data_IF_421402368879
#
_entry.id   IF_421402368879
#
_cell.length_a   1.000
_cell.length_b   1.000
_cell.length_c   1.000
_cell.angle_alpha   90.00
_cell.angle_beta   90.00
_cell.angle_gamma   90.00
#
_symmetry.space_group_name_H-M   'P 1'
#
loop_
_entity.id
_entity.type
_entity.pdbx_description
1 polymer ?
#
# COMPACT_ATOMS: atom_id res chain seq x y z
N UNK A 1 9.83 -9.89 28.95
CA UNK A 1 9.57 -9.46 27.82
C UNK A 1 8.75 -10.65 27.58
N UNK A 2 7.24 -10.51 27.37
CA UNK A 2 6.41 -11.47 26.74
C UNK A 2 6.71 -11.55 24.77
N UNK A 3 6.85 -12.81 24.72
CA UNK A 3 7.04 -13.28 23.09
C UNK A 3 6.28 -14.20 22.34
N UNK A 4 6.06 -14.03 20.99
CA UNK A 4 5.17 -15.09 20.65
C UNK A 4 5.86 -15.45 19.51
N UNK A 5 6.39 -16.70 19.09
CA UNK A 5 7.16 -17.56 17.68
C UNK A 5 6.19 -17.70 17.00
N UNK A 6 5.68 -18.06 15.63
CA UNK A 6 4.94 -18.24 15.09
C UNK A 6 5.84 -19.24 13.83
N UNK A 7 6.08 -20.12 13.12
CA UNK A 7 6.67 -20.39 11.98
C UNK A 7 6.28 -19.64 10.98
N UNK A 8 6.95 -19.18 9.59
CA UNK A 8 6.96 -18.62 8.79
C UNK A 8 5.83 -19.14 8.00
N UNK A 9 4.94 -20.13 7.27
CA UNK A 9 4.14 -20.57 6.93
C UNK A 9 2.87 -20.59 7.36
N UNK A 10 2.51 -19.92 9.06
CA UNK A 10 1.79 -19.93 9.43
C UNK A 10 1.13 -18.53 10.16
N UNK A 11 1.97 -17.86 8.92
CA UNK A 11 1.88 -16.14 9.43
C UNK A 11 1.23 -16.02 7.71
N UNK A 12 0.45 -14.74 7.75
CA UNK A 12 -0.14 -14.74 6.09
C UNK A 12 0.55 -12.87 6.49
N UNK A 13 0.63 -12.60 5.06
CA UNK A 13 0.73 -11.27 5.11
C UNK A 13 -0.31 -10.45 4.29
N UNK A 14 -1.05 -9.78 4.64
CA UNK A 14 -2.08 -9.16 3.86
C UNK A 14 -1.90 -7.57 3.20
N UNK A 15 -1.83 -7.15 2.32
CA UNK A 15 -1.74 -6.20 1.76
C UNK A 15 -2.39 -4.82 2.78
N UNK A 16 -1.58 -3.37 3.20
CA UNK A 16 -2.18 -2.16 3.41
C UNK A 16 -2.26 -1.11 2.01
N UNK A 17 -3.95 -1.56 2.07
CA UNK A 17 -4.06 -0.71 0.76
C UNK A 17 -4.66 0.85 1.36
N UNK A 18 -4.05 1.51 0.49
CA UNK A 18 -4.36 3.27 0.88
C UNK A 18 -6.11 3.89 0.02
N UNK A 19 -6.09 5.12 0.53
CA UNK A 19 -7.48 5.36 -0.27
C UNK A 19 -6.81 7.10 0.58
N UNK A 20 -6.95 7.98 -0.59
CA UNK A 20 -6.79 9.37 -0.91
C UNK A 20 -7.77 10.33 -0.65
N UNK A 21 -8.44 11.52 -0.31
CA UNK A 21 -9.76 12.20 0.26
C UNK A 21 -9.80 12.89 -1.25
N UNK A 22 -8.72 13.85 -1.60
CA UNK A 22 -8.15 14.56 -2.56
C UNK A 22 -7.29 13.87 -4.26
N UNK A 23 -7.34 15.05 -5.04
CA UNK A 23 -6.45 14.63 -5.76
C UNK A 23 -5.12 15.58 -5.38
N UNK A 24 -5.01 16.55 -4.85
CA UNK A 24 -3.72 17.33 -4.91
C UNK A 24 -4.22 18.85 -5.05
N UNK A 25 -5.42 19.07 -5.63
CA UNK A 25 -5.51 20.39 -6.11
C UNK A 25 -5.76 19.91 -7.52
N UNK A 26 -5.68 18.32 -8.10
CA UNK A 26 -5.85 18.43 -9.55
C UNK A 26 -7.31 18.48 -10.02
N UNK A 27 -7.38 18.41 -11.41
CA UNK A 27 -8.67 18.09 -11.97
C UNK A 27 -8.92 16.45 -12.37
N UNK A 28 -9.68 15.69 -12.34
CA UNK A 28 -10.07 14.24 -12.84
C UNK A 28 -9.00 14.15 -14.15
N UNK A 29 -9.01 14.85 -14.78
CA UNK A 29 -8.21 14.77 -16.44
C UNK A 29 -7.04 15.50 -16.14
N UNK A 30 -6.41 16.04 -15.36
CA UNK A 30 -5.16 16.17 -14.76
C UNK A 30 -4.38 15.34 -14.13
N UNK A 31 -5.09 14.88 -13.66
CA UNK A 31 -4.69 13.66 -12.52
C UNK A 31 -3.96 12.35 -13.33
N UNK A 32 -5.32 12.16 -14.13
CA UNK A 32 -4.92 10.89 -14.72
C UNK A 32 -4.05 11.17 -15.80
N UNK A 33 -3.71 12.30 -16.30
CA UNK A 33 -2.79 12.65 -17.09
C UNK A 33 -0.89 12.67 -16.77
N UNK A 34 -0.83 13.11 -15.07
CA UNK A 34 -0.17 13.27 -14.46
C UNK A 34 0.30 11.73 -13.88
N UNK A 35 -0.32 10.72 -13.82
CA UNK A 35 -0.36 9.25 -13.44
C UNK A 35 0.24 8.72 -14.70
N UNK A 36 -0.50 8.95 -15.92
CA UNK A 36 0.00 8.22 -17.60
C UNK A 36 1.87 8.68 -17.96
N UNK A 37 2.06 10.02 -17.30
CA UNK A 37 3.70 10.75 -17.51
C UNK A 37 4.63 9.74 -16.43
N UNK A 38 3.93 9.42 -15.59
CA UNK A 38 5.00 8.30 -14.41
C UNK A 38 4.61 6.53 -14.75
N UNK A 39 4.00 6.63 -15.01
CA UNK A 39 3.35 5.38 -15.26
C UNK A 39 2.86 4.30 -16.34
N UNK A 40 2.76 3.34 -16.72
CA UNK A 40 1.89 3.06 -17.57
C UNK A 40 0.65 2.47 -17.00
N UNK A 41 -0.34 2.74 -17.87
CA UNK A 41 -1.85 2.69 -17.49
C UNK A 41 -2.10 1.69 -17.88
N UNK A 42 -3.41 0.71 -17.44
CA UNK A 42 -4.16 -0.23 -18.84
C UNK A 42 -5.72 -0.43 -17.51
N UNK A 43 -6.45 -0.83 -17.75
CA UNK A 43 -7.66 -1.47 -17.22
C UNK A 43 -7.10 -2.60 -16.64
N UNK A 44 -7.51 -3.16 -15.59
CA UNK A 44 -6.77 -4.11 -14.84
C UNK A 44 -7.54 -4.74 -13.80
N UNK A 45 -7.54 -5.61 -13.09
CA UNK A 45 -8.03 -6.11 -11.88
C UNK A 45 -7.86 -5.60 -10.56
N UNK A 46 -8.87 -5.43 -9.70
CA UNK A 46 -8.71 -4.71 -8.71
C UNK A 46 -7.69 -5.36 -7.35
N UNK A 47 -7.51 -6.32 -7.74
CA UNK A 47 -5.95 -7.41 -6.78
C UNK A 47 -4.60 -7.21 -8.04
N UNK A 48 -3.87 -6.72 -7.75
CA UNK A 48 -2.34 -6.73 -7.78
C UNK A 48 -2.18 -8.22 -8.74
N UNK A 49 -1.77 -8.37 -9.64
CA UNK A 49 -1.07 -9.88 -10.09
C UNK A 49 0.00 -9.91 -9.76
N UNK A 50 0.93 -9.27 -9.31
CA UNK A 50 2.17 -9.29 -9.17
C UNK A 50 3.19 -8.48 -8.12
N UNK A 51 4.06 -8.21 -7.73
CA UNK A 51 5.16 -7.16 -7.33
C UNK A 51 5.34 -6.21 -8.53
N UNK A 52 5.19 -5.15 -8.12
CA UNK A 52 5.46 -4.14 -9.55
C UNK A 52 4.06 -3.56 -10.01
N UNK A 53 2.92 -4.47 -9.62
CA UNK A 53 1.51 -3.89 -9.91
C UNK A 53 1.05 -3.04 -8.87
N UNK A 54 0.31 -1.94 -9.27
CA UNK A 54 -0.64 -1.29 -8.27
C UNK A 54 -1.85 -1.04 -9.00
N UNK A 55 -2.81 -1.49 -7.80
CA UNK A 55 -4.14 -1.83 -8.91
C UNK A 55 -4.68 -0.13 -8.31
N UNK A 56 -5.42 0.61 -9.26
CA UNK A 56 -5.66 1.94 -8.60
C UNK A 56 -7.49 1.99 -9.00
N UNK A 57 -7.79 2.63 -8.10
CA UNK A 57 -9.90 2.77 -8.56
C UNK A 57 -9.90 4.49 -8.34
N UNK A 58 -10.51 4.81 -9.40
CA UNK A 58 -10.52 5.61 -10.21
C UNK A 58 -11.91 5.83 -10.76
N UNK A 59 -12.66 6.81 -10.27
CA UNK A 59 -13.89 6.98 -11.08
C UNK A 59 -14.74 6.18 -10.98
N UNK A 60 -15.41 4.78 -10.55
CA UNK A 60 -15.72 4.00 -10.75
C UNK A 60 -14.94 2.55 -11.61
N UNK A 61 -13.86 2.90 -11.67
CA UNK A 61 -12.92 1.83 -12.50
C UNK A 61 -11.72 1.49 -11.94
N UNK A 62 -11.37 0.07 -12.00
CA UNK A 62 -9.85 -0.25 -11.49
C UNK A 62 -9.09 0.15 -13.39
N UNK A 63 -7.93 0.22 -12.34
CA UNK A 63 -6.41 0.15 -13.24
C UNK A 63 -5.54 -0.46 -12.99
N UNK A 64 -4.65 -1.12 -13.92
CA UNK A 64 -3.54 -1.54 -13.82
C UNK A 64 -2.12 -0.35 -13.41
N UNK A 65 -1.57 0.27 -12.98
CA UNK A 65 -0.57 1.11 -13.00
C UNK A 65 0.76 0.73 -12.57
N UNK A 66 1.51 1.16 -13.55
CA UNK A 66 3.29 0.29 -13.05
C UNK A 66 4.42 1.49 -13.74
N UNK A 67 5.16 1.87 -12.53
CA UNK A 67 6.45 2.60 -12.73
C UNK A 67 7.10 2.25 -14.11
N UNK A 68 6.80 3.43 -14.93
CA UNK A 68 7.89 3.71 -16.19
C UNK A 68 9.66 3.34 -15.66
N UNK A 69 10.09 4.23 -14.37
CA UNK A 69 11.15 3.99 -14.50
C UNK A 69 11.05 3.14 -13.00
N UNK A 70 12.00 1.73 -13.70
CA UNK A 70 12.06 0.44 -13.03
C UNK A 70 13.12 0.82 -11.38
N UNK A 71 12.70 -0.04 -10.58
CA UNK A 71 12.77 0.01 -9.24
C UNK A 71 13.99 -1.09 -9.20
N UNK A 72 15.11 0.18 -8.27
CA UNK A 72 16.48 -1.13 -8.36
C UNK A 72 16.26 -1.95 -7.18
N UNK A 73 16.14 -3.48 -7.76
CA UNK A 73 15.68 -4.69 -7.04
C UNK A 73 16.87 -4.70 -5.59
N UNK A 74 18.12 -4.18 -5.62
CA UNK A 74 19.21 -4.46 -4.71
C UNK A 74 18.96 -3.26 -3.69
N UNK A 75 18.21 -2.62 -3.61
CA UNK A 75 17.27 -1.96 -2.31
C UNK A 75 16.37 -2.26 -2.03
N UNK A 76 16.19 -2.75 -0.63
CA UNK A 76 15.06 -3.83 -0.47
C UNK A 76 14.17 -3.00 0.14
N UNK A 77 14.37 -1.48 0.52
CA UNK A 77 12.87 -0.47 0.82
C UNK A 77 12.55 0.32 -0.43
N UNK A 78 12.94 0.65 -1.09
CA UNK A 78 12.86 1.35 -2.65
C UNK A 78 12.26 0.66 -3.53
N UNK A 79 12.68 -0.37 -3.44
CA UNK A 79 11.95 -2.04 -4.41
C UNK A 79 10.22 -2.14 -3.83
N UNK A 80 9.83 -1.74 -3.07
CA UNK A 80 8.44 -2.42 -2.54
C UNK A 80 7.87 -1.47 -2.60
N UNK A 81 6.55 -1.77 -3.29
CA UNK A 81 5.60 -1.55 -3.91
C UNK A 81 4.88 -0.40 -3.39
N UNK A 82 4.91 -0.46 -2.01
CA UNK A 82 4.62 0.55 -0.86
C UNK A 82 5.26 1.84 -1.29
N UNK A 83 6.47 1.93 -1.76
CA UNK A 83 8.02 2.94 -1.28
C UNK A 83 7.86 3.20 -2.84
N UNK A 84 7.28 2.31 -3.75
CA UNK A 84 7.42 3.20 -5.19
C UNK A 84 5.75 3.84 -5.09
N UNK A 85 4.99 3.51 -4.75
CA UNK A 85 3.51 3.94 -4.53
C UNK A 85 4.17 5.76 -3.85
N UNK A 86 4.90 5.69 -2.77
CA UNK A 86 5.00 6.85 -1.70
C UNK A 86 5.57 8.21 -2.57
N UNK A 87 7.06 7.72 -3.91
CA UNK A 87 8.06 8.07 -4.01
C UNK A 87 7.59 8.21 -5.46
N UNK A 88 6.34 7.80 -6.26
CA UNK A 88 6.49 8.60 -7.70
C UNK A 88 5.10 8.71 -7.77
N UNK A 89 4.19 8.66 -7.00
CA UNK A 89 2.60 9.01 -6.77
C UNK A 89 2.17 9.92 -5.98
N UNK A 90 2.22 9.30 -4.41
CA UNK A 90 1.84 10.29 -3.48
C UNK A 90 2.43 11.75 -3.49
N UNK A 91 3.84 11.82 -2.91
CA UNK A 91 4.22 12.82 -2.84
C UNK A 91 4.26 13.63 -4.06
N UNK A 92 4.85 13.38 -5.13
CA UNK A 92 4.82 14.16 -6.82
C UNK A 92 3.68 14.30 -7.00
N UNK A 93 2.01 13.61 -7.19
CA UNK A 93 1.18 14.15 -8.14
C UNK A 93 0.20 14.60 -6.93
N UNK A 94 0.12 13.95 -6.07
CA UNK A 94 -1.09 14.03 -4.76
C UNK A 94 -0.75 15.07 -3.37
N UNK A 95 0.95 15.00 -3.52
CA UNK A 95 1.25 16.16 -2.70
C UNK A 95 1.21 15.87 -1.39
N UNK A 96 1.51 14.37 -1.18
CA UNK A 96 1.40 13.72 0.17
C UNK A 96 3.03 13.30 0.63
N UNK A 97 3.92 14.23 0.79
CA UNK A 97 5.39 14.06 1.59
C UNK A 97 5.08 13.09 2.67
N UNK A 98 4.61 12.95 3.67
CA UNK A 98 4.75 12.78 4.67
C UNK A 98 3.51 11.30 5.07
N UNK A 99 3.18 10.39 4.91
CA UNK A 99 2.06 9.55 5.30
C UNK A 99 1.34 9.21 6.07
N UNK A 100 2.31 9.81 7.61
CA UNK A 100 2.37 9.40 8.90
C UNK A 100 1.22 11.11 9.35
N UNK A 101 1.44 11.89 8.75
CA UNK A 101 0.88 13.06 9.24
C UNK A 101 0.11 13.88 8.41
N UNK A 102 0.06 13.41 7.03
CA UNK A 102 -1.16 13.52 6.24
C UNK A 102 -2.27 13.30 6.05
N UNK A 103 -3.61 13.83 6.61
CA UNK A 103 -4.53 13.76 7.62
C UNK A 103 -5.61 13.44 5.82
N UNK A 104 -5.00 13.16 4.84
CA UNK A 104 -6.13 13.04 3.00
C UNK A 104 -5.83 11.75 3.15
N UNK A 105 -4.82 10.97 3.48
CA UNK A 105 -4.80 9.62 3.20
C UNK A 105 -4.98 8.95 4.48
N UNK A 106 -5.95 7.38 3.96
CA UNK A 106 -5.85 6.76 5.18
C UNK A 106 -5.50 5.46 4.98
N UNK A 107 -6.19 4.41 5.33
CA UNK A 107 -5.46 2.99 5.45
C UNK A 107 -5.92 2.06 5.36
N UNK A 108 -5.99 1.34 4.89
CA UNK A 108 -6.74 0.11 4.08
C UNK A 108 -6.61 -1.58 4.70
N UNK A 109 -6.54 -2.00 6.06
CA UNK A 109 -5.90 -3.29 6.16
C UNK A 109 -7.29 -4.10 4.92
N UNK A 110 -6.02 -5.49 4.58
CA UNK A 110 -5.96 -6.29 3.33
C UNK A 110 -7.33 -7.14 3.93
N UNK A 111 -8.47 -7.28 5.69
CA UNK A 111 -8.32 -8.20 5.95
C UNK A 111 -10.21 -7.49 5.30
N UNK A 112 -10.10 -6.17 5.35
CA UNK A 112 -11.37 -5.19 4.80
C UNK A 112 -11.93 -5.71 3.23
N UNK A 113 -10.92 -6.23 2.48
CA UNK A 113 -11.05 -6.78 0.95
C UNK A 113 -11.00 -4.93 0.33
N UNK A 114 -11.30 -5.71 -0.81
CA UNK A 114 -11.12 -4.61 -2.16
C UNK A 114 -12.74 -4.33 -2.16
N UNK A 115 -13.73 -4.39 -1.55
CA UNK A 115 -14.91 -4.15 -1.72
C UNK A 115 -15.29 -2.74 -0.42
N UNK A 116 -14.42 -2.53 0.18
CA UNK A 116 -14.13 -1.50 1.07
C UNK A 116 -13.05 0.04 0.16
N UNK A 117 -12.81 -0.15 -0.36
CA UNK A 117 -11.78 0.70 -1.52
C UNK A 117 -13.54 1.13 -2.27
N UNK A 118 -13.69 0.51 -2.78
CA UNK A 118 -14.69 1.12 -3.82
C UNK A 118 -15.62 1.71 -3.34
N UNK A 119 -16.28 1.16 -1.93
CA UNK A 119 -17.26 1.57 -1.10
C UNK A 119 -16.93 3.26 -0.44
N UNK A 120 -15.72 3.18 -0.41
CA UNK A 120 -14.83 4.47 0.13
C UNK A 120 -15.04 5.79 -0.75
N UNK A 121 -14.32 5.02 -2.30
CA UNK A 121 -14.85 5.75 -3.55
C UNK A 121 -15.84 6.28 -4.09
N UNK A 122 -16.28 5.27 -4.07
CA UNK A 122 -17.82 5.83 -4.55
C UNK A 122 -18.90 6.53 -3.71
N UNK A 123 -18.77 6.23 -2.38
CA UNK A 123 -19.63 7.00 -1.33
C UNK A 123 -18.87 8.85 -1.62
N UNK A 124 -17.91 8.93 -1.98
CA UNK A 124 -16.95 10.60 -1.88
C UNK A 124 -16.36 10.20 -0.79
N UNK A 125 -15.90 9.79 0.44
CA UNK A 125 -15.35 9.69 1.25
C UNK A 125 -13.47 9.54 0.74
N UNK A 126 -13.30 8.71 -0.38
CA UNK A 126 -11.71 9.14 -1.02
C UNK A 126 -12.80 9.48 -2.88
N UNK A 127 -11.25 10.34 -3.30
CA UNK A 127 -11.82 10.74 -4.34
C UNK A 127 -10.81 9.64 -4.91
N UNK A 128 -9.60 8.57 -4.72
CA UNK A 128 -8.88 7.50 -4.88
C UNK A 128 -8.27 6.54 -4.24
N UNK A 129 -8.19 5.71 -4.28
CA UNK A 129 -8.28 4.28 -3.98
C UNK A 129 -6.76 3.16 -4.46
N UNK A 130 -5.61 2.81 -3.66
CA UNK A 130 -4.77 1.96 -4.44
C UNK A 130 -4.67 0.79 -3.61
N UNK A 131 -5.35 -0.59 -4.17
CA UNK A 131 -4.85 -2.03 -3.45
C UNK A 131 -3.35 -2.33 -4.20
N UNK A 132 -2.58 -2.86 -2.80
CA UNK A 132 -1.15 -3.42 -3.25
C UNK A 132 -0.79 -4.69 -2.99
N UNK A 133 0.41 -5.13 -3.70
CA UNK A 133 0.61 -6.49 -3.68
C UNK A 133 0.77 -6.88 -2.11
N UNK A 134 1.19 -7.64 -2.02
CA UNK A 134 1.41 -7.77 -0.18
C UNK A 134 2.71 -7.92 -0.25
N UNK A 135 3.02 -7.44 0.90
CA UNK A 135 4.89 -7.77 1.33
C UNK A 135 4.93 -9.53 1.50
N UNK A 136 6.48 -9.86 1.09
CA UNK A 136 6.64 -11.28 1.24
C UNK A 136 7.15 -11.03 2.99
N UNK A 137 7.27 -12.31 3.50
CA UNK A 137 8.10 -12.32 4.67
C UNK A 137 9.66 -12.30 4.27
N UNK A 138 10.02 -13.13 2.94
CA UNK A 138 11.37 -11.99 2.52
C UNK A 138 11.72 -10.90 2.30
N UNK A 139 10.32 -10.17 1.91
CA UNK A 139 11.13 -8.66 1.60
C UNK A 139 11.02 -8.34 2.74
N UNK A 140 10.44 -8.84 3.82
CA UNK A 140 10.68 -8.41 5.35
C UNK A 140 11.91 -8.93 6.10
N UNK A 141 12.45 -9.66 6.06
CA UNK A 141 14.17 -10.45 6.21
C UNK A 141 14.97 -9.61 5.61
N UNK A 142 14.79 -9.05 4.43
CA UNK A 142 15.88 -8.41 3.65
C UNK A 142 15.87 -7.13 3.99
N UNK A 143 14.59 -6.32 4.36
CA UNK A 143 14.80 -5.12 4.97
C UNK A 143 15.29 -4.92 6.10
N UNK A 144 14.92 -6.11 7.34
CA UNK A 144 15.77 -6.25 8.48
C UNK A 144 17.27 -6.55 8.55
N UNK A 145 17.83 -7.42 7.31
CA UNK A 145 19.18 -7.93 7.07
C UNK A 145 19.88 -6.19 7.10
N UNK A 146 19.43 -5.77 6.33
CA UNK A 146 20.11 -4.22 6.20
C UNK A 146 20.50 -3.33 7.45
N UNK A 147 19.44 -3.77 8.89
CA UNK A 147 19.21 -2.79 10.01
C UNK A 147 18.61 -1.74 9.61
N UNK A 148 17.70 -1.69 8.48
CA UNK A 148 16.71 -0.71 8.15
C UNK A 148 15.86 -1.13 8.82
N UNK A 149 14.34 0.16 8.59
CA UNK A 149 12.85 0.17 8.88
C UNK A 149 12.11 -0.13 8.16
N UNK A 150 11.07 -0.54 8.01
CA UNK A 150 10.05 -1.19 7.19
C UNK A 150 9.02 0.01 7.05
N UNK A 151 9.01 0.62 5.79
CA UNK A 151 8.31 1.67 5.57
C UNK A 151 6.59 1.38 6.44
N UNK A 152 5.38 2.23 7.10
CA UNK A 152 5.06 2.89 7.74
C UNK A 152 3.39 2.30 7.03
N UNK A 153 3.06 1.33 7.56
CA UNK A 153 1.55 0.45 7.20
C UNK A 153 2.18 -0.68 5.95
N UNK A 154 3.24 -0.87 6.10
CA UNK A 154 3.65 -2.26 4.64
C UNK A 154 2.95 -3.17 4.95
N UNK A 155 2.75 -3.96 6.26
CA UNK A 155 2.56 -5.33 6.54
C UNK A 155 1.24 -5.10 7.54
N UNK A 156 0.30 -6.41 7.29
CA UNK A 156 -0.40 -6.80 7.93
C UNK A 156 -0.73 -8.32 8.15
N UNK A 157 -0.11 -8.59 9.10
CA UNK A 157 -0.35 -10.15 10.00
C UNK A 157 -1.51 -10.25 10.23
N UNK A 158 -1.73 -11.41 9.99
CA UNK A 158 -2.69 -12.63 10.00
C UNK A 158 -2.31 -13.98 10.20
N UNK A 159 -3.04 -14.64 11.32
CA UNK A 159 -3.93 -13.91 12.75
C UNK A 159 -2.94 -13.07 13.49
N UNK A 160 -4.00 -12.09 13.88
CA UNK A 160 -3.98 -11.05 14.83
C UNK A 160 -3.41 -11.59 16.17
N UNK A 161 -2.47 -11.52 17.18
CA UNK A 161 -2.45 -11.55 18.15
C UNK A 161 -3.30 -11.37 19.18
N UNK A 162 -4.09 -12.38 19.79
CA UNK A 162 -5.21 -11.78 20.33
C UNK A 162 -4.35 -11.58 22.13
N UNK A 163 -5.19 -10.32 22.90
CA UNK A 163 -4.59 -9.64 23.93
C UNK A 163 -5.25 -10.39 25.14
N UNK A 164 -4.56 -10.56 26.18
CA UNK A 164 -5.45 -11.29 27.28
C UNK A 164 -5.78 -12.41 27.47
N UNK A 165 -4.50 -13.33 26.45
CA UNK A 165 -4.59 -14.80 27.06
C UNK A 165 -3.31 -15.30 28.00
N UNK A 166 -2.35 -14.30 28.17
CA UNK A 166 -0.97 -14.14 29.06
C UNK A 166 -0.82 -13.17 29.35
N UNK A 167 -0.44 -13.02 30.56
CA UNK A 167 -0.06 -11.72 31.43
C UNK A 167 1.11 -12.01 31.55
N UNK A 168 2.26 -11.35 31.78
CA UNK A 168 3.74 -11.31 32.21
C UNK A 168 3.50 -9.83 33.45
N UNK A 169 3.49 -10.26 34.51
CA UNK A 169 3.73 -9.29 35.54
C UNK A 169 4.86 -8.99 35.57
N UNK A 170 5.07 -7.57 35.81
CA UNK A 170 6.58 -6.96 35.74
C UNK A 170 6.95 -6.61 37.58
#
# INVERSE_FOLDING_TARGET
MLAVAFPHNQVQILPYNRTVKDLGGLGPVDFLEAIRERFEMEAGPAVPRARGDIAMYFQGAWHTVRPRIGTDRSDPIGSLDVSVLQEQLLAPVLKIADIRTDKRIDFVGGARGIAELERLVDSGKAAVAFSLYPVSVSDLMDVSDTGAIMPPKSTWFEPKLRDGLLIHVI
#
